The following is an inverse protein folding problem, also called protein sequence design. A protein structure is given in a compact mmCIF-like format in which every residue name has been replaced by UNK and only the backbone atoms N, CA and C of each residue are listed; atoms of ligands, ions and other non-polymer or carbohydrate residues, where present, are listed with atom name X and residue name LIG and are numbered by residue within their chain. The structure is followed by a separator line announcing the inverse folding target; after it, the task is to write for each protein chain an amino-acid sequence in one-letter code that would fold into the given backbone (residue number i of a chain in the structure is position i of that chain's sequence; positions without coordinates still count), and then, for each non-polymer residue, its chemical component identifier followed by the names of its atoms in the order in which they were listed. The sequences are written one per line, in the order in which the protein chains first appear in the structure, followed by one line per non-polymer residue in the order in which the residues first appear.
data_IF_146449479762
#
_entry.id   IF_146449479762
#
_cell.length_a   1.000
_cell.length_b   1.000
_cell.length_c   1.000
_cell.angle_alpha   90.00
_cell.angle_beta   90.00
_cell.angle_gamma   90.00
#
_symmetry.space_group_name_H-M   'P 1'
#
loop_
_entity.id
_entity.type
_entity.pdbx_description
1 polymer ?
#
# COMPACT_ATOMS: atom_id res chain seq x y z
N UNK A 1 -5.72 -15.46 11.12
CA UNK A 1 -5.65 -14.19 10.78
C UNK A 1 -4.09 -13.78 10.27
N UNK A 2 -4.07 -13.98 9.07
CA UNK A 2 -3.05 -13.57 8.47
C UNK A 2 -2.05 -12.52 8.98
N UNK A 3 -0.77 -12.63 8.59
CA UNK A 3 0.21 -11.39 8.73
C UNK A 3 1.38 -11.13 7.92
N UNK A 4 1.38 -9.48 7.43
CA UNK A 4 2.49 -9.08 6.65
C UNK A 4 4.12 -9.75 7.32
N UNK A 5 4.61 -10.17 6.62
CA UNK A 5 6.40 -10.52 7.32
C UNK A 5 7.25 -10.07 6.50
N UNK A 6 8.43 -9.68 6.09
CA UNK A 6 9.64 -9.56 5.45
C UNK A 6 9.59 -10.87 5.26
N UNK A 7 10.38 -11.45 4.90
CA UNK A 7 11.30 -12.70 4.34
C UNK A 7 12.76 -12.30 5.10
N UNK A 8 13.20 -13.88 5.87
CA UNK A 8 14.52 -13.48 6.62
C UNK A 8 15.02 -12.88 7.58
N UNK A 9 15.76 -13.59 8.74
CA UNK A 9 16.44 -12.78 9.70
C UNK A 9 17.71 -12.89 9.21
N UNK A 10 18.44 -12.45 8.72
CA UNK A 10 19.45 -11.90 8.25
C UNK A 10 19.73 -11.20 7.00
N UNK A 11 19.73 -10.01 7.44
CA UNK A 11 20.10 -8.59 6.98
C UNK A 11 21.40 -8.74 5.77
N UNK A 12 20.74 -8.33 4.41
CA UNK A 12 21.73 -7.55 3.34
C UNK A 12 20.90 -6.79 3.78
N UNK A 13 22.07 -5.90 2.79
CA UNK A 13 22.10 -3.85 3.62
C UNK A 13 21.13 -3.35 2.62
N UNK A 14 20.02 -3.81 2.00
CA UNK A 14 18.61 -3.20 1.37
C UNK A 14 17.52 -4.00 1.12
N UNK A 15 16.93 -4.62 2.27
CA UNK A 15 16.15 -4.67 3.07
C UNK A 15 15.32 -3.59 3.60
N UNK A 16 14.25 -2.85 2.84
CA UNK A 16 13.73 -1.47 3.42
C UNK A 16 12.13 -1.29 3.25
N UNK A 17 12.01 -0.71 4.02
CA UNK A 17 10.44 -0.01 3.82
C UNK A 17 10.05 1.46 3.26
N UNK A 18 9.90 1.52 2.17
CA UNK A 18 9.53 2.72 1.43
C UNK A 18 7.95 3.00 2.06
N UNK A 19 7.64 4.24 2.14
CA UNK A 19 6.58 5.05 2.27
C UNK A 19 6.47 6.39 1.20
N UNK A 20 5.62 5.79 0.66
CA UNK A 20 4.90 7.08 -0.49
C UNK A 20 3.81 7.92 0.25
N UNK A 21 4.35 9.02 0.23
CA UNK A 21 2.82 9.81 0.19
C UNK A 21 2.63 10.98 -0.97
N UNK A 22 2.88 10.11 -2.03
CA UNK A 22 2.83 11.11 -3.09
C UNK A 22 1.27 11.28 -3.50
N UNK A 23 1.43 12.56 -4.35
CA UNK A 23 0.43 13.36 -4.58
C UNK A 23 0.03 12.52 -5.95
N UNK A 24 0.22 12.54 -6.71
CA UNK A 24 0.64 12.29 -8.34
C UNK A 24 0.82 10.71 -8.74
N UNK A 25 0.49 10.49 -10.58
CA UNK A 25 0.35 9.17 -10.78
C UNK A 25 2.18 9.40 -11.22
N UNK A 26 2.80 9.85 -11.61
CA UNK A 26 3.93 10.27 -11.86
C UNK A 26 4.83 9.90 -11.14
N UNK A 27 4.92 9.92 -9.85
CA UNK A 27 5.44 9.57 -8.60
C UNK A 27 5.09 8.11 -7.97
N UNK A 28 3.69 8.05 -8.23
CA UNK A 28 3.35 6.24 -8.27
C UNK A 28 4.27 5.15 -9.11
N UNK A 29 4.05 5.75 -10.04
CA UNK A 29 4.74 4.67 -11.09
C UNK A 29 6.24 5.10 -10.99
N UNK A 30 7.02 5.78 -10.61
CA UNK A 30 8.62 5.55 -10.27
C UNK A 30 8.30 4.76 -9.01
N UNK A 31 7.67 5.09 -8.09
CA UNK A 31 8.02 3.81 -6.97
C UNK A 31 7.50 2.63 -7.12
N UNK A 32 6.31 2.31 -8.32
CA UNK A 32 6.32 0.98 -8.59
C UNK A 32 7.01 -0.01 -9.57
N UNK A 33 8.17 1.00 -10.30
CA UNK A 33 9.34 0.41 -10.92
C UNK A 33 10.42 0.31 -9.82
N UNK A 34 10.24 0.87 -8.94
CA UNK A 34 11.28 0.50 -7.60
C UNK A 34 10.98 -0.90 -6.51
N UNK A 35 9.73 -1.76 -7.07
CA UNK A 35 9.98 -2.73 -6.23
C UNK A 35 10.21 -4.02 -7.17
N UNK A 36 9.82 -4.23 -8.31
CA UNK A 36 10.41 -5.43 -9.09
C UNK A 36 12.00 -5.59 -8.77
N UNK A 37 11.80 -7.27 -8.28
CA UNK A 37 12.96 -7.51 -8.13
C UNK A 37 13.54 -7.90 -7.06
N UNK A 38 12.79 -7.26 -5.70
CA UNK A 38 13.45 -7.50 -4.17
C UNK A 38 11.93 -7.95 -3.23
N UNK A 39 11.59 -9.14 -3.19
CA UNK A 39 10.82 -9.84 -2.17
C UNK A 39 10.65 -9.08 -0.95
N UNK A 40 11.75 -8.52 -0.15
CA UNK A 40 12.00 -8.45 1.07
C UNK A 40 11.90 -6.79 0.85
N UNK A 41 11.27 -5.67 -0.29
CA UNK A 41 11.16 -4.52 -0.42
C UNK A 41 9.44 -3.81 -0.11
N UNK A 42 9.34 -3.44 0.67
CA UNK A 42 7.80 -3.23 0.99
C UNK A 42 7.45 -1.70 0.65
N UNK A 43 6.42 -1.72 0.19
CA UNK A 43 5.79 -0.15 -0.40
C UNK A 43 4.36 -0.24 0.50
N UNK A 44 4.55 1.08 1.30
CA UNK A 44 2.89 1.53 1.83
C UNK A 44 3.07 2.70 0.77
N UNK A 45 1.47 2.80 0.26
CA UNK A 45 1.52 4.19 -0.84
C UNK A 45 0.34 4.76 0.24
N UNK A 46 -0.05 6.15 0.80
CA UNK A 46 -0.94 6.86 1.32
C UNK A 46 -1.18 7.69 0.30
N UNK A 47 -2.38 8.31 0.34
CA UNK A 47 -2.81 9.26 -0.46
C UNK A 47 -4.34 9.45 -0.16
N UNK A 48 -4.70 10.88 -0.34
CA UNK A 48 -5.88 11.05 0.10
C UNK A 48 -6.48 12.51 -0.72
N UNK A 49 -8.05 12.28 -1.29
CA UNK A 49 -8.55 13.48 -1.74
C UNK A 49 -9.03 14.39 -0.33
N UNK A 50 -10.18 15.18 -0.70
CA UNK A 50 -10.54 15.82 0.71
C UNK A 50 -11.24 15.21 1.90
N UNK A 51 -11.82 14.78 1.62
CA UNK A 51 -12.45 13.47 3.31
C UNK A 51 -12.21 12.45 3.09
N UNK A 52 -11.34 11.52 1.94
CA UNK A 52 -11.18 10.40 1.95
C UNK A 52 -9.80 10.11 1.70
N UNK A 53 -9.49 8.61 1.50
CA UNK A 53 -8.05 8.84 1.45
C UNK A 53 -8.17 6.97 1.65
N UNK A 54 -6.69 6.56 1.36
CA UNK A 54 -6.41 5.28 1.71
C UNK A 54 -5.11 4.86 1.72
N UNK A 55 -4.78 3.67 2.63
CA UNK A 55 -3.05 3.16 2.87
C UNK A 55 -3.07 1.75 2.36
N UNK A 56 -2.22 1.31 1.42
CA UNK A 56 -1.89 0.43 0.72
C UNK A 56 -0.66 -0.22 0.58
N UNK A 57 -0.96 -1.46 1.27
CA UNK A 57 0.68 -2.59 1.65
C UNK A 57 0.86 -3.41 0.47
N UNK A 58 2.14 -3.27 -0.35
CA UNK A 58 2.46 -4.80 -1.07
C UNK A 58 4.10 -4.46 -1.24
N UNK A 59 4.82 -5.99 -1.81
CA UNK A 59 5.99 -5.64 -2.22
C UNK A 59 6.46 -6.46 -3.44
N UNK A 60 5.11 -6.82 -4.29
CA UNK A 60 5.19 -7.95 -5.67
C UNK A 60 4.45 -6.89 -6.65
N UNK A 61 4.83 -7.08 -7.98
CA UNK A 61 4.73 -7.02 -9.32
C UNK A 61 3.66 -8.35 -9.32
N UNK A 62 3.38 -8.62 -10.56
CA UNK A 62 2.39 -9.79 -10.93
C UNK A 62 2.81 -10.87 -11.70
N UNK A 63 4.07 -10.92 -12.53
CA UNK A 63 4.26 -12.14 -12.90
C UNK A 63 5.22 -13.65 -11.30
N UNK A 64 5.29 -12.69 -10.25
CA UNK A 64 5.93 -13.23 -9.32
C UNK A 64 5.07 -14.00 -8.60
N UNK A 65 3.84 -13.31 -8.71
CA UNK A 65 2.34 -15.00 -8.31
C UNK A 65 2.35 -16.41 -9.07
N UNK A 66 2.59 -15.89 -9.92
CA UNK A 66 2.97 -17.40 -10.83
C UNK A 66 3.54 -18.17 -10.36
N UNK A 67 5.15 -17.66 -9.79
CA UNK A 67 6.25 -18.82 -9.39
C UNK A 67 6.59 -18.83 -8.22
N UNK A 68 5.91 -18.05 -7.12
CA UNK A 68 5.98 -18.37 -5.84
C UNK A 68 4.95 -18.56 -4.85
N UNK A 69 4.69 -19.25 -4.22
CA UNK A 69 3.35 -19.28 -2.93
C UNK A 69 3.58 -18.00 -2.11
N UNK A 70 2.03 -16.92 -2.28
CA UNK A 70 2.50 -15.62 -1.61
C UNK A 70 2.22 -15.63 0.40
N UNK A 71 2.12 -16.81 0.40
CA UNK A 71 1.72 -17.57 2.23
C UNK A 71 2.65 -18.15 2.43
N UNK A 72 3.17 -18.31 3.67
CA UNK A 72 3.60 -19.49 4.36
C UNK A 72 2.89 -19.58 5.82
N UNK A 73 2.08 -20.82 5.62
CA UNK A 73 1.72 -20.64 6.61
C UNK A 73 0.25 -19.36 7.04
N UNK A 74 0.00 -18.77 7.68
CA UNK A 74 -0.47 -17.60 7.97
C UNK A 74 0.36 -16.52 7.66
N UNK A 75 1.44 -16.60 7.23
CA UNK A 75 2.46 -15.32 6.97
C UNK A 75 2.16 -14.94 5.52
N UNK A 76 1.93 -13.63 5.05
CA UNK A 76 1.81 -13.19 3.64
C UNK A 76 3.35 -12.68 3.85
N UNK A 77 4.17 -13.19 2.63
CA UNK A 77 5.40 -12.52 2.14
C UNK A 77 5.15 -12.13 1.19
N UNK A 78 4.49 -12.40 -0.21
CA UNK A 78 4.14 -12.01 -1.13
C UNK A 78 2.79 -11.21 -1.19
N UNK A 79 2.65 -9.95 -1.10
CA UNK A 79 1.26 -9.21 -1.11
C UNK A 79 1.46 -8.24 -2.26
N UNK A 80 0.36 -8.24 -3.15
CA UNK A 80 -0.02 -7.10 -4.67
C UNK A 80 0.52 -5.49 -4.30
N UNK A 81 1.78 -5.30 -4.73
CA UNK A 81 1.65 -4.15 -4.77
C UNK A 81 0.76 -2.70 -5.09
N UNK A 82 0.73 -1.59 -4.60
CA UNK A 82 -0.34 -0.83 -4.26
C UNK A 82 -1.12 -0.74 -5.81
N UNK A 83 -0.23 -0.57 -6.95
CA UNK A 83 -0.45 0.02 -8.10
C UNK A 83 -1.18 -1.36 -8.85
N UNK A 84 -1.18 -2.72 -8.33
CA UNK A 84 -1.66 -3.79 -8.41
C UNK A 84 -3.52 -3.98 -7.96
N UNK A 85 -3.17 -3.30 -6.86
CA UNK A 85 -4.36 -3.02 -6.22
C UNK A 85 -6.07 -2.31 -6.36
N UNK A 86 -5.06 -0.80 -6.67
CA UNK A 86 -5.81 0.37 -7.74
C UNK A 86 -4.73 0.26 -8.61
N UNK A 87 -4.61 -0.35 -10.11
CA UNK A 87 -4.58 0.71 -10.72
C UNK A 87 -4.90 1.69 -11.91
N UNK A 88 -6.11 2.22 -10.90
CA UNK A 88 -6.18 3.99 -11.25
C UNK A 88 -5.19 4.69 -10.58
N UNK A 89 -4.84 4.37 -9.39
CA UNK A 89 -3.44 5.12 -9.19
C UNK A 89 -2.52 5.82 -10.09
N UNK A 90 -2.18 4.97 -10.87
CA UNK A 90 -1.57 5.12 -12.50
C UNK A 90 -1.95 6.62 -13.22
N UNK A 91 -3.37 6.42 -13.33
CA UNK A 91 -4.27 7.37 -14.30
C UNK A 91 -4.58 8.20 -13.69
N UNK A 92 -4.65 8.38 -12.30
CA UNK A 92 -5.30 9.34 -11.52
C UNK A 92 -4.56 11.14 -12.20
N UNK A 93 -5.18 11.89 -12.64
CA UNK A 93 -5.49 13.41 -13.22
C UNK A 93 -4.96 14.29 -11.64
N UNK A 94 -4.26 14.39 -11.22
CA UNK A 94 -4.19 15.94 -10.03
C UNK A 94 -4.85 16.45 -10.82
N UNK A 95 -6.02 16.76 -9.77
CA UNK A 95 -6.76 18.75 -9.60
C UNK A 95 -6.56 20.01 -9.59
N UNK A 96 -4.74 19.39 -8.84
CA UNK A 96 -4.16 20.64 -8.56
C UNK A 96 -3.30 21.13 -9.34
N UNK A 97 -3.08 22.64 -9.78
CA UNK A 97 -2.08 23.25 -10.18
C UNK A 97 -0.98 22.55 -10.28
N UNK A 98 -0.09 22.54 -11.38
CA UNK A 98 1.29 21.75 -11.86
C UNK A 98 2.41 22.51 -10.71
N UNK A 99 2.11 23.42 -9.85
CA UNK A 99 3.84 24.33 -9.58
C UNK A 99 3.29 24.23 -8.01
N UNK A 100 2.20 23.97 -7.09
CA UNK A 100 1.79 23.84 -5.97
C UNK A 100 2.19 22.50 -5.42
N UNK A 101 3.18 22.73 -4.17
CA UNK A 101 3.21 21.53 -3.36
C UNK A 101 2.47 21.66 -2.51
N UNK A 102 1.84 20.08 -1.49
CA UNK A 102 0.82 19.80 -0.98
C UNK A 102 0.88 20.76 -0.04
N UNK A 103 1.75 21.29 0.87
CA UNK A 103 1.96 22.51 2.29
C UNK A 103 1.31 23.59 1.85
N UNK A 104 1.84 24.01 0.37
CA UNK A 104 1.04 25.42 -0.38
C UNK A 104 0.10 25.24 -0.74
N UNK A 105 -0.58 24.22 -1.12
CA UNK A 105 -2.09 23.92 -1.23
C UNK A 105 -2.82 23.95 -0.35
N UNK A 106 -2.51 23.53 0.88
CA UNK A 106 -3.72 24.07 2.07
C UNK A 106 -3.80 25.63 2.30
N UNK A 107 -2.35 26.64 2.19
CA UNK A 107 -2.91 27.95 1.86
C UNK A 107 -3.71 28.54 1.25
N UNK A 108 -3.57 27.24 0.10
CA UNK A 108 -4.51 28.33 -1.21
C UNK A 108 -6.05 27.29 -1.43
N UNK A 109 -6.23 26.23 -1.16
CA UNK A 109 -7.60 25.67 -1.34
C UNK A 109 -7.81 24.87 0.68
N UNK A 110 -9.24 24.89 0.04
CA UNK A 110 -9.85 24.81 1.69
C UNK A 110 -9.72 23.05 1.84
N UNK A 111 -8.62 22.80 1.79
CA UNK A 111 -8.35 20.89 2.22
C UNK A 111 -7.92 21.47 3.76
N UNK A 112 -8.65 20.70 3.90
CA UNK A 112 -8.52 20.58 6.01
C UNK A 112 -7.09 19.62 6.11
N UNK A 113 -6.34 20.51 7.17
CA UNK A 113 -5.19 19.24 7.91
C UNK A 113 -5.49 18.27 8.36
N UNK A 114 -6.69 18.27 9.16
CA UNK A 114 -6.99 17.18 9.59
C UNK A 114 -6.77 15.96 9.09
N UNK A 115 -7.01 15.87 7.42
CA UNK A 115 -7.14 14.64 6.70
C UNK A 115 -5.70 14.55 7.03
N UNK A 116 -4.93 15.03 6.26
CA UNK A 116 -3.34 14.73 6.58
C UNK A 116 -2.53 14.29 7.49
N UNK A 117 -3.75 14.71 8.73
CA UNK A 117 -3.15 14.04 10.21
C UNK A 117 -3.86 13.03 10.20
N UNK A 118 -4.48 12.60 10.04
CA UNK A 118 -5.29 11.45 9.71
C UNK A 118 -4.50 10.30 8.60
N UNK A 119 -4.03 10.70 7.77
CA UNK A 119 -3.52 9.70 6.91
C UNK A 119 -2.29 9.64 7.28
N UNK A 120 -1.38 9.82 7.88
CA UNK A 120 -0.16 10.07 8.73
C UNK A 120 -0.32 9.40 9.81
N UNK A 121 -1.44 9.11 10.53
CA UNK A 121 -1.64 8.28 11.62
C UNK A 121 -1.87 7.17 11.12
N UNK A 122 -2.89 6.52 10.13
CA UNK A 122 -2.88 5.38 9.54
C UNK A 122 -2.20 4.90 8.97
N UNK A 123 -1.18 5.73 8.13
CA UNK A 123 0.64 5.05 7.49
C UNK A 123 1.15 4.75 9.07
N UNK A 124 1.48 5.11 9.58
CA UNK A 124 2.36 5.39 10.77
C UNK A 124 1.97 4.05 11.55
N UNK A 125 0.01 4.13 11.52
CA UNK A 125 -0.48 2.32 12.30
C UNK A 125 -0.08 0.87 11.41
N UNK A 126 0.62 1.61 10.35
CA UNK A 126 0.75 0.26 9.56
C UNK A 126 2.13 -0.09 9.23
N UNK A 127 2.94 0.80 9.57
CA UNK A 127 4.36 0.93 10.09
C UNK A 127 4.97 0.50 10.88
N UNK A 128 4.03 0.77 12.48
CA UNK A 128 4.22 -0.38 13.87
C UNK A 128 3.78 -1.73 13.26
N UNK A 129 2.46 -1.65 13.07
CA UNK A 129 2.09 -3.54 12.70
C UNK A 129 3.15 -4.09 11.94
N UNK A 130 3.95 -3.76 10.57
CA UNK A 130 4.70 -4.30 10.20
C UNK A 130 6.38 -4.27 11.02
N UNK A 131 6.50 -3.11 11.52
CA UNK A 131 7.73 -3.48 12.19
C UNK A 131 7.72 -4.42 13.56
N UNK A 132 6.38 -4.81 13.93
CA UNK A 132 5.83 -5.76 14.84
C UNK A 132 5.90 -6.98 14.11
N UNK A 133 5.35 -7.38 12.71
CA UNK A 133 5.35 -8.70 12.25
C UNK A 133 3.63 -8.77 12.09
N UNK A 134 2.72 -8.17 12.74
CA UNK A 134 1.48 -8.16 13.10
C UNK A 134 0.55 -7.42 11.95
N UNK A 135 0.82 -7.00 10.90
CA UNK A 135 0.37 -6.32 10.50
C UNK A 135 -1.02 -7.12 9.30
N UNK A 136 -1.89 -7.14 9.56
CA UNK A 136 -2.94 -7.87 8.75
C UNK A 136 -3.53 -7.51 7.44
N UNK A 137 -3.15 -5.66 7.35
CA UNK A 137 -3.63 -5.13 6.38
C UNK A 137 -2.93 -4.98 4.56
N UNK A 138 -3.75 -5.47 4.10
CA UNK A 138 -3.59 -5.39 2.52
C UNK A 138 -3.87 -3.74 1.96
N UNK A 139 -5.16 -2.96 2.51
CA UNK A 139 -5.36 -1.52 2.44
C UNK A 139 -6.01 -1.56 3.89
N UNK A 140 -6.16 -0.03 3.90
CA UNK A 140 -6.97 1.15 5.19
C UNK A 140 -7.30 2.30 4.23
N UNK A 141 -9.15 2.11 4.16
CA UNK A 141 -9.81 3.15 3.45
C UNK A 141 -10.43 4.20 4.78
N UNK A 142 -10.09 5.40 4.51
CA UNK A 142 -10.52 6.78 5.49
C UNK A 142 -11.68 7.03 4.74
N UNK A 143 -13.08 7.21 5.63
CA UNK A 143 -14.01 8.18 5.20
C UNK A 143 -14.08 9.26 6.30
N UNK A 144 -13.82 10.71 5.89
CA UNK A 144 -14.38 11.41 6.92
C UNK A 144 -15.89 11.80 7.10
N UNK A 145 -16.53 11.98 6.28
CA UNK A 145 -17.95 12.27 6.08
C UNK A 145 -18.60 11.46 6.88
N UNK A 146 -18.16 9.75 6.65
CA UNK A 146 -18.92 8.75 7.69
C UNK A 146 -18.11 8.22 9.01
N UNK A 147 -16.71 9.33 9.23
CA UNK A 147 -16.20 8.77 10.40
C UNK A 147 -15.70 7.23 10.18
N UNK A 148 -15.48 6.76 9.38
CA UNK A 148 -14.92 5.04 9.08
C UNK A 148 -13.57 4.86 8.53
N UNK A 149 -13.22 4.14 9.31
CA UNK A 149 -12.01 3.67 8.47
C UNK A 149 -12.50 2.06 8.05
N UNK A 150 -11.61 1.84 7.20
CA UNK A 150 -12.49 0.18 6.43
C UNK A 150 -10.63 -0.86 6.23
N UNK A 151 -10.41 -1.44 6.89
CA UNK A 151 -9.88 -1.73 6.44
C UNK A 151 -10.27 -3.39 5.45
N UNK A 152 -8.96 -3.33 4.37
CA UNK A 152 -9.09 -5.36 3.30
C UNK A 152 -8.00 -5.45 4.38
N UNK A 153 -7.93 -6.71 4.41
CA UNK A 153 -7.35 -7.63 5.28
C UNK A 153 -6.64 -8.85 4.32
N UNK A 154 -5.37 -8.91 4.76
CA UNK A 154 -4.43 -10.23 3.57
C UNK A 154 -4.81 -11.58 4.40
N UNK A 155 -5.33 -11.80 3.18
CA UNK A 155 -5.80 -13.56 3.03
C UNK A 155 -5.54 -14.14 1.89
N UNK A 156 -5.86 -15.30 1.81
CA UNK A 156 -5.52 -15.96 0.26
C UNK A 156 -6.13 -15.57 -0.51
N UNK A 157 -7.55 -15.46 -0.27
CA UNK A 157 -8.80 -14.83 -1.05
C UNK A 157 -8.55 -13.47 -1.48
N UNK A 158 -8.07 -12.80 -0.57
CA UNK A 158 -8.17 -11.17 -1.46
C UNK A 158 -6.80 -11.34 -2.36
N UNK A 159 -5.94 -12.22 -2.00
CA UNK A 159 -4.67 -11.70 -2.89
C UNK A 159 -5.38 -12.48 -4.44
N UNK A 160 -5.23 -13.81 -3.98
CA UNK A 160 -5.84 -14.85 -5.51
C UNK A 160 -6.87 -13.73 -6.13
N UNK A 161 -8.48 -12.57 -5.75
CA UNK A 161 -8.64 -12.07 -6.11
C UNK A 161 -8.24 -10.64 -7.12
N UNK A 162 -7.58 -10.12 -6.33
CA UNK A 162 -6.11 -9.15 -6.78
C UNK A 162 -5.25 -9.27 -7.92
N UNK A 163 -4.99 -10.65 -7.78
CA UNK A 163 -4.34 -11.22 -9.12
C UNK A 163 -4.76 -11.84 -9.98
N UNK A 164 -5.86 -12.18 -10.13
CA UNK A 164 -6.78 -12.26 -11.38
C UNK A 164 -6.87 -13.95 -11.15
N UNK A 165 -6.68 -14.55 -10.03
CA UNK A 165 -6.92 -16.04 -9.75
C UNK A 165 -8.46 -16.08 -9.12
N UNK A 166 -9.39 -17.27 -9.84
CA UNK A 166 -10.07 -17.86 -9.23
C UNK A 166 -9.96 -18.75 -8.11
N UNK A 167 -9.11 -19.03 -7.70
CA UNK A 167 -8.57 -20.35 -6.57
C UNK A 167 -7.73 -19.78 -5.58
N UNK A 168 -7.84 -19.45 -4.48
CA UNK A 168 -7.01 -19.32 -3.07
C UNK A 168 -5.91 -20.21 -2.58
N UNK A 169 -5.88 -21.19 -3.08
CA UNK A 169 -5.20 -22.40 -3.16
C UNK A 169 -3.53 -22.03 -3.70
N UNK A 170 -2.38 -21.96 -3.38
CA UNK A 170 -1.69 -21.89 -3.98
C UNK A 170 -0.70 -23.08 -3.21
N UNK A 171 -0.52 -24.11 -4.54
CA UNK A 171 0.54 -25.07 -4.19
C UNK A 171 2.34 -24.48 -3.89
N UNK A 172 2.72 -25.45 -2.88
CA UNK A 172 4.17 -24.93 -2.66
C UNK A 172 4.55 -25.97 -4.03
#
# INVERSE_FOLDING_TARGET
MSSIKCRYPGLSQHDGLVIGCADNAAARRAMAECLPGDPCRWLIDAGNDTNWGQVLVGNVAEPVFLEEPPFDGDTCLLAPAPTLQRPDLLTAVSTRPPDVDCAAALDLTDQDPTINQMMASLALQVVRRMVAGTCPFLALYLDMDQGTVSPSYVTPEAVARLVGRTEARWTA
#
